data_IF_738490821062
#
_entry.id   IF_738490821062
#
_cell.length_a   1.000
_cell.length_b   1.000
_cell.length_c   1.000
_cell.angle_alpha   90.00
_cell.angle_beta   90.00
_cell.angle_gamma   90.00
#
_symmetry.space_group_name_H-M   'P 1'
#
loop_
_entity.id
_entity.type
_entity.pdbx_description
1 polymer ?
#
# COMPACT_ATOMS: atom_id res chain seq x y z
N UNK A 1 -11.05 27.86 -10.51
CA UNK A 1 -11.87 27.85 -10.05
C UNK A 1 -11.20 27.24 -8.55
N UNK A 2 -10.45 28.11 -7.40
CA UNK A 2 -10.08 28.01 -6.30
C UNK A 2 -10.73 28.48 -5.45
N UNK A 3 -11.39 28.03 -4.17
CA UNK A 3 -12.41 28.66 -3.45
C UNK A 3 -11.45 29.76 -2.33
N UNK A 4 -11.81 30.46 -2.49
CA UNK A 4 -11.09 32.03 -1.13
C UNK A 4 -11.57 31.68 0.39
N UNK A 5 -10.53 31.44 0.76
CA UNK A 5 -10.80 32.15 1.87
C UNK A 5 -9.83 33.21 2.77
N UNK A 6 -10.89 34.46 2.87
CA UNK A 6 -9.92 35.47 3.29
C UNK A 6 -9.94 35.45 4.46
N UNK A 7 -8.48 35.84 4.87
CA UNK A 7 -8.88 36.57 6.36
C UNK A 7 -8.06 37.87 6.36
N UNK A 8 -8.82 39.32 6.68
CA UNK A 8 -9.19 40.74 6.57
C UNK A 8 -7.94 41.17 7.98
N UNK A 9 -7.07 41.86 7.71
CA UNK A 9 -6.01 42.32 8.49
C UNK A 9 -5.57 43.36 8.14
N UNK A 10 -5.46 44.85 9.05
CA UNK A 10 -5.38 45.89 8.39
C UNK A 10 -4.58 46.92 8.31
N UNK A 11 -4.43 47.52 7.14
CA UNK A 11 -3.26 48.66 6.83
C UNK A 11 -1.71 48.23 6.49
N UNK A 12 -1.32 48.33 5.24
CA UNK A 12 -0.30 48.34 4.75
C UNK A 12 0.06 47.58 3.31
N UNK A 13 0.00 48.96 2.71
CA UNK A 13 0.31 49.15 0.85
C UNK A 13 1.02 47.84 0.05
N UNK A 14 0.24 47.55 -0.72
CA UNK A 14 0.62 46.65 -1.70
C UNK A 14 1.63 47.29 -2.66
N UNK A 15 2.94 46.54 -2.60
CA UNK A 15 4.28 46.20 -3.32
C UNK A 15 3.97 45.42 -4.38
N UNK A 16 3.88 46.12 -5.75
CA UNK A 16 3.67 44.68 -6.84
C UNK A 16 5.41 44.12 -7.10
N UNK A 17 5.70 43.29 -6.98
CA UNK A 17 6.65 42.58 -7.39
C UNK A 17 6.58 42.23 -8.72
N UNK A 18 7.47 42.34 -9.82
CA UNK A 18 7.54 41.90 -10.91
C UNK A 18 8.33 40.48 -10.54
N UNK A 19 7.83 39.66 -11.39
CA UNK A 19 8.19 37.98 -11.41
C UNK A 19 9.76 37.67 -11.61
N UNK A 20 10.08 36.86 -11.18
CA UNK A 20 11.48 36.20 -11.73
C UNK A 20 10.64 34.68 -11.78
N UNK A 21 10.69 33.84 -13.21
CA UNK A 21 10.29 32.96 -13.11
C UNK A 21 11.83 31.58 -12.40
N UNK A 22 11.04 31.24 -11.41
CA UNK A 22 12.06 29.72 -10.61
C UNK A 22 12.36 28.80 -11.82
N UNK A 23 13.34 28.95 -12.27
CA UNK A 23 13.79 28.22 -13.09
C UNK A 23 13.15 26.58 -12.03
N UNK A 24 12.50 25.55 -12.76
CA UNK A 24 12.36 23.98 -12.30
C UNK A 24 13.67 23.80 -12.10
N UNK A 25 14.24 22.77 -11.27
CA UNK A 25 15.74 22.35 -10.88
C UNK A 25 15.15 20.86 -11.95
N UNK A 26 16.80 21.07 -12.31
CA UNK A 26 16.64 19.78 -13.26
C UNK A 26 16.87 18.25 -12.64
N UNK A 27 16.33 17.41 -12.55
CA UNK A 27 16.60 16.05 -11.63
C UNK A 27 17.91 15.51 -12.31
N UNK A 28 18.67 15.98 -11.72
CA UNK A 28 20.42 15.47 -11.82
C UNK A 28 20.52 14.13 -11.24
N UNK A 29 20.24 12.93 -11.26
CA UNK A 29 20.06 11.95 -10.73
C UNK A 29 21.47 11.94 -9.39
N UNK A 30 20.57 12.23 -8.33
CA UNK A 30 21.54 11.98 -6.95
C UNK A 30 22.03 10.57 -6.71
N UNK A 31 23.72 10.59 -7.76
CA UNK A 31 23.97 9.43 -7.85
C UNK A 31 24.97 9.00 -6.37
N UNK A 32 24.92 9.40 -5.02
CA UNK A 32 25.62 9.88 -4.22
C UNK A 32 24.77 9.51 -2.84
N UNK A 33 23.78 8.93 -2.27
CA UNK A 33 23.16 8.34 -1.34
C UNK A 33 23.88 6.82 -1.17
N UNK A 34 25.03 6.80 -0.45
CA UNK A 34 25.97 5.63 0.31
C UNK A 34 24.91 5.77 1.15
N UNK A 35 23.91 4.61 1.88
CA UNK A 35 23.43 4.07 3.14
C UNK A 35 24.49 3.73 3.59
N UNK A 36 25.62 4.45 4.49
CA UNK A 36 27.20 3.73 4.73
C UNK A 36 25.96 4.10 6.39
N UNK A 37 25.70 3.19 6.85
CA UNK A 37 24.93 3.07 8.35
C UNK A 37 24.52 1.59 8.64
N UNK A 38 25.56 0.91 9.03
CA UNK A 38 25.74 -0.81 10.07
C UNK A 38 24.47 -0.56 10.42
N UNK A 39 23.26 -1.05 9.79
CA UNK A 39 21.80 -1.28 11.10
C UNK A 39 22.76 -2.55 12.31
N UNK A 40 22.38 -1.65 12.97
CA UNK A 40 22.90 -2.88 14.29
C UNK A 40 22.23 -3.47 14.83
N UNK A 41 21.93 -4.87 14.15
CA UNK A 41 21.12 -5.93 14.40
C UNK A 41 21.49 -6.36 15.93
N UNK A 42 20.83 -6.29 16.71
CA UNK A 42 21.12 -6.58 18.21
C UNK A 42 20.16 -7.60 17.94
N UNK A 43 21.30 -8.48 18.43
CA UNK A 43 20.70 -10.13 18.37
C UNK A 43 19.60 -10.40 19.55
N UNK A 44 18.51 -10.88 19.57
CA UNK A 44 17.61 -11.51 19.84
C UNK A 44 18.22 -12.48 21.18
N UNK A 45 18.95 -12.90 21.58
CA UNK A 45 18.81 -13.90 22.67
C UNK A 45 18.50 -14.84 22.41
N UNK A 46 18.70 -16.69 21.39
CA UNK A 46 17.96 -17.38 21.47
C UNK A 46 16.94 -18.13 22.46
N UNK A 47 18.02 -18.07 24.02
CA UNK A 47 16.68 -18.47 25.38
C UNK A 47 15.68 -17.39 25.21
N UNK A 48 15.07 -16.32 24.89
CA UNK A 48 14.27 -15.23 25.12
C UNK A 48 13.21 -15.52 23.81
N UNK A 49 13.84 -16.13 22.70
CA UNK A 49 12.90 -16.20 21.58
C UNK A 49 12.06 -17.09 21.59
N UNK A 50 11.89 -18.63 22.03
CA UNK A 50 10.90 -19.23 22.53
C UNK A 50 9.72 -18.91 23.58
N UNK A 51 10.06 -18.12 24.46
CA UNK A 51 8.84 -17.63 24.98
C UNK A 51 8.41 -16.22 24.74
N UNK A 52 8.91 -15.71 24.49
CA UNK A 52 8.53 -14.75 23.01
C UNK A 52 7.58 -15.03 21.91
N UNK A 53 7.88 -15.92 21.77
CA UNK A 53 7.10 -17.14 20.08
C UNK A 53 5.61 -17.52 20.93
N UNK A 54 5.93 -18.00 21.51
CA UNK A 54 4.75 -19.22 22.36
C UNK A 54 3.56 -17.83 23.14
N UNK A 55 4.00 -16.68 23.52
CA UNK A 55 3.61 -15.51 24.03
C UNK A 55 2.44 -15.09 22.94
N UNK A 56 3.32 -14.27 21.81
CA UNK A 56 2.69 -14.23 20.62
C UNK A 56 1.75 -14.55 19.87
N UNK A 57 2.02 -16.16 19.34
CA UNK A 57 1.54 -16.78 18.95
C UNK A 57 0.32 -17.55 19.63
N UNK A 58 0.38 -17.72 21.01
CA UNK A 58 -1.01 -17.60 21.99
C UNK A 58 -1.64 -16.36 22.17
N UNK A 59 -1.09 -15.25 22.48
CA UNK A 59 -2.15 -14.08 22.14
C UNK A 59 -2.42 -13.73 20.71
N UNK A 60 -1.82 -14.20 19.42
CA UNK A 60 -2.75 -14.03 18.21
C UNK A 60 -4.11 -15.18 18.28
N UNK A 61 -3.58 -16.26 18.75
CA UNK A 61 -4.86 -17.22 18.63
C UNK A 61 -6.12 -16.59 19.34
N UNK A 62 -5.96 -16.06 20.41
CA UNK A 62 -7.09 -15.32 21.06
C UNK A 62 -7.87 -13.96 20.56
N UNK A 63 -6.64 -13.38 20.40
CA UNK A 63 -6.92 -12.06 19.39
C UNK A 63 -7.05 -11.42 18.18
N UNK A 64 -6.31 -12.55 17.47
CA UNK A 64 -6.39 -12.22 16.23
C UNK A 64 -7.60 -12.00 15.48
N UNK A 65 -7.27 -11.76 14.50
CA UNK A 65 -8.38 -10.96 13.24
C UNK A 65 -8.32 -12.54 12.43
N UNK A 66 -9.27 -12.99 13.29
CA UNK A 66 -9.79 -14.66 12.97
C UNK A 66 -11.28 -14.94 11.88
N UNK A 67 -11.65 -13.59 11.53
CA UNK A 67 -13.54 -13.68 10.58
C UNK A 67 -13.00 -13.35 9.13
N UNK A 68 -13.52 -14.26 8.21
CA UNK A 68 -13.09 -13.92 6.69
C UNK A 68 -13.54 -12.44 6.57
N UNK A 69 -14.60 -11.62 6.90
CA UNK A 69 -15.24 -10.22 7.21
C UNK A 69 -14.13 -9.21 6.98
N UNK A 70 -13.00 -9.36 8.30
CA UNK A 70 -11.84 -8.86 8.36
C UNK A 70 -10.98 -8.52 7.43
N UNK A 71 -10.08 -9.70 7.17
CA UNK A 71 -8.97 -10.23 5.76
C UNK A 71 -9.59 -11.21 5.20
N UNK A 72 -10.67 -11.15 4.14
CA UNK A 72 -10.63 -12.14 3.44
C UNK A 72 -9.72 -13.07 2.27
N UNK A 73 -8.69 -12.00 1.97
CA UNK A 73 -7.24 -12.33 1.14
C UNK A 73 -6.63 -14.01 2.05
N UNK A 74 -7.04 -13.90 3.57
CA UNK A 74 -6.65 -14.76 4.35
C UNK A 74 -6.84 -16.50 4.47
N UNK A 75 -8.05 -16.59 4.03
CA UNK A 75 -8.81 -17.44 3.95
C UNK A 75 -9.60 -18.27 2.52
N UNK A 76 -9.71 -19.07 2.60
CA UNK A 76 -10.26 -20.13 2.06
C UNK A 76 -11.35 -19.23 1.49
N UNK A 77 -12.26 -20.14 -0.17
CA UNK A 77 -13.10 -19.95 -0.70
C UNK A 77 -14.38 -19.70 0.72
N UNK A 78 -14.19 -21.29 1.20
CA UNK A 78 -15.56 -21.19 1.90
C UNK A 78 -15.36 -20.84 3.42
N UNK A 79 -14.46 -19.76 3.33
CA UNK A 79 -14.27 -19.15 4.97
C UNK A 79 -13.51 -19.90 5.71
N UNK A 80 -12.63 -21.13 5.82
CA UNK A 80 -11.99 -21.66 6.36
C UNK A 80 -10.58 -21.02 6.39
N UNK A 81 -9.97 -21.40 7.74
CA UNK A 81 -8.31 -21.14 7.99
C UNK A 81 -7.55 -22.29 6.92
N UNK A 82 -6.43 -21.63 6.67
CA UNK A 82 -5.83 -23.18 5.66
C UNK A 82 -5.04 -23.64 6.47
N UNK A 83 -4.98 -24.57 6.31
CA UNK A 83 -3.95 -25.94 6.62
C UNK A 83 -2.74 -25.71 6.43
N UNK A 84 -1.35 -26.06 7.29
CA UNK A 84 -0.24 -26.00 6.83
C UNK A 84 0.00 -26.34 5.48
N UNK A 85 -0.63 -27.17 4.84
CA UNK A 85 -0.25 -27.77 3.33
C UNK A 85 -1.21 -27.01 2.08
N UNK A 86 -2.50 -26.61 2.62
CA UNK A 86 -3.18 -25.43 1.59
C UNK A 86 -2.00 -23.78 1.38
N UNK A 87 -2.15 -23.60 0.10
CA UNK A 87 -1.81 -22.40 -0.12
C UNK A 87 -2.38 -21.34 -0.62
N UNK A 88 -2.28 -20.07 0.28
CA UNK A 88 -3.03 -19.01 0.04
C UNK A 88 -3.47 -18.22 -1.46
N UNK A 89 -4.30 -17.75 -1.59
CA UNK A 89 -4.38 -17.04 -3.51
C UNK A 89 -3.13 -16.18 -2.76
N UNK A 90 -2.03 -16.40 -3.54
CA UNK A 90 -0.72 -15.29 -3.87
C UNK A 90 -1.07 -13.68 -4.30
N UNK A 91 -2.24 -14.00 -5.53
CA UNK A 91 -2.86 -12.48 -6.46
C UNK A 91 -3.32 -11.96 -5.09
N UNK A 92 -4.31 -12.15 -4.59
CA UNK A 92 -5.46 -12.02 -3.55
C UNK A 92 -4.30 -11.74 -2.69
N UNK A 93 -3.62 -12.15 -1.94
CA UNK A 93 -2.49 -11.36 -1.02
C UNK A 93 -2.05 -10.05 -1.55
N UNK A 94 -0.79 -10.16 -2.38
CA UNK A 94 -0.30 -9.52 -3.12
C UNK A 94 -0.98 -8.29 -3.02
N UNK A 95 -2.30 -7.93 -3.85
CA UNK A 95 -3.15 -6.92 -3.90
C UNK A 95 -3.57 -6.48 -2.50
N UNK A 96 -4.14 -6.83 -1.68
CA UNK A 96 -4.24 -6.49 -0.38
C UNK A 96 -3.01 -6.19 0.48
N UNK A 97 -2.00 -6.60 0.61
CA UNK A 97 -0.83 -6.11 1.18
C UNK A 97 -0.43 -4.73 0.42
N UNK A 98 -0.22 -4.58 -1.36
CA UNK A 98 0.07 -3.09 -1.53
C UNK A 98 -1.38 -2.05 -1.45
N UNK A 99 -2.38 -2.68 -1.02
CA UNK A 99 -3.10 -1.80 -0.96
C UNK A 99 -2.99 -0.98 0.51
N UNK A 100 -2.64 -1.84 1.99
CA UNK A 100 -2.33 -2.20 3.32
C UNK A 100 -1.25 -0.80 3.34
N UNK A 101 -0.30 -0.93 2.24
CA UNK A 101 0.94 -0.11 2.38
C UNK A 101 0.84 1.64 2.99
N UNK A 102 -0.32 1.77 2.81
CA UNK A 102 -1.07 3.64 3.03
C UNK A 102 -1.95 3.65 3.64
N UNK A 103 -2.86 2.62 4.04
CA UNK A 103 -4.47 2.82 3.72
C UNK A 103 -4.70 1.97 4.73
N UNK A 104 -5.68 2.15 5.47
CA UNK A 104 -6.36 1.65 7.20
C UNK A 104 -7.03 -0.07 6.26
N UNK A 105 -7.29 -0.64 7.10
CA UNK A 105 -7.79 -2.12 6.76
C UNK A 105 -9.46 -1.75 6.52
N UNK A 106 -10.52 -0.62 7.24
CA UNK A 106 -11.43 -0.58 6.82
C UNK A 106 -11.70 0.37 5.23
N UNK A 107 -10.62 0.79 5.35
CA UNK A 107 -11.32 1.31 4.01
C UNK A 107 -10.51 0.32 2.67
N UNK A 108 -9.56 -0.29 2.83
CA UNK A 108 -9.35 -0.92 1.93
C UNK A 108 -10.00 -2.38 1.84
N UNK A 109 -10.71 -2.50 2.43
CA UNK A 109 -11.70 -3.69 2.37
C UNK A 109 -12.87 -3.82 0.99
N UNK A 110 -13.95 -3.02 0.88
CA UNK A 110 -14.39 -2.58 -0.31
C UNK A 110 -13.72 -2.31 -1.39
N UNK A 111 -12.74 -2.02 -1.39
CA UNK A 111 -11.81 -1.86 -2.90
C UNK A 111 -11.37 -2.91 -3.04
N UNK A 112 -10.66 -3.90 -2.11
CA UNK A 112 -10.20 -4.87 -2.73
C UNK A 112 -11.24 -5.82 -3.07
N UNK A 113 -12.60 -5.86 -1.98
CA UNK A 113 -13.27 -6.53 -3.06
C UNK A 113 -13.75 -6.43 -4.44
N UNK A 114 -14.12 -5.07 -4.29
CA UNK A 114 -14.63 -4.50 -6.23
C UNK A 114 -13.29 -5.04 -7.42
N UNK A 115 -11.79 -4.92 -6.56
CA UNK A 115 -10.70 -5.29 -7.47
C UNK A 115 -10.78 -6.42 -7.89
N UNK A 116 -10.73 -7.26 -6.84
CA UNK A 116 -10.51 -9.02 -7.10
C UNK A 116 -11.72 -9.90 -8.23
N UNK A 117 -12.73 -8.95 -8.11
CA UNK A 117 -14.02 -9.18 -8.98
C UNK A 117 -13.72 -8.36 -9.81
N UNK A 118 -13.39 -7.35 -10.39
CA UNK A 118 -12.71 -6.71 -11.66
C UNK A 118 -11.50 -7.74 -12.35
N UNK A 119 -10.82 -8.34 -11.36
CA UNK A 119 -9.40 -8.50 -11.60
C UNK A 119 -9.45 -9.76 -10.96
N UNK A 120 -9.99 -11.11 -11.77
CA UNK A 120 -9.83 -12.40 -10.60
C UNK A 120 -8.46 -13.03 -10.78
N UNK A 121 -7.69 -12.54 -11.51
CA UNK A 121 -6.42 -13.16 -11.94
C UNK A 121 -5.09 -12.35 -12.13
N UNK A 122 -3.86 -12.63 -11.70
CA UNK A 122 -2.44 -11.84 -12.28
C UNK A 122 -3.11 -11.47 -13.55
N UNK A 123 -3.61 -13.04 -14.65
CA UNK A 123 -3.27 -12.21 -16.10
C UNK A 123 -4.75 -11.14 -16.53
N UNK A 124 -5.83 -10.92 -15.77
CA UNK A 124 -6.83 -10.17 -15.80
C UNK A 124 -6.29 -8.73 -15.48
N UNK A 125 -5.60 -8.63 -14.67
CA UNK A 125 -4.77 -7.64 -14.41
C UNK A 125 -3.65 -7.03 -15.11
N UNK A 126 -2.83 -8.20 -15.53
CA UNK A 126 -1.79 -7.62 -16.49
C UNK A 126 -2.17 -7.18 -18.09
N UNK A 127 -3.82 -7.83 -18.51
CA UNK A 127 -4.27 -7.59 -19.73
C UNK A 127 -5.27 -6.29 -19.52
N UNK A 128 -5.24 -5.99 -18.65
CA UNK A 128 -6.05 -5.05 -18.29
C UNK A 128 -5.48 -3.21 -19.20
N UNK A 129 -6.35 -2.36 -19.38
CA UNK A 129 -6.00 -1.06 -19.46
C UNK A 129 -5.54 -0.14 -18.36
N UNK A 130 -4.58 0.90 -18.86
CA UNK A 130 -4.20 1.64 -17.34
C UNK A 130 -5.49 2.29 -16.53
N UNK A 131 -5.73 2.82 -17.70
CA UNK A 131 -7.32 3.55 -17.25
C UNK A 131 -7.96 2.74 -16.20
N UNK A 132 -8.39 1.71 -16.84
CA UNK A 132 -9.41 1.00 -15.96
C UNK A 132 -8.80 0.75 -14.15
N UNK A 133 -7.47 0.51 -14.24
CA UNK A 133 -6.97 -0.12 -13.15
C UNK A 133 -6.64 1.26 -12.01
N UNK A 134 -6.62 2.07 -12.82
CA UNK A 134 -6.39 4.02 -12.31
C UNK A 134 -7.77 4.34 -11.73
N UNK A 135 -9.15 4.09 -12.22
CA UNK A 135 -10.10 3.94 -11.78
C UNK A 135 -11.19 3.18 -10.80
N UNK A 136 -10.57 2.06 -10.41
CA UNK A 136 -11.00 1.18 -9.45
C UNK A 136 -10.06 1.37 -8.22
N UNK A 137 -8.56 2.07 -8.57
CA UNK A 137 -7.85 2.64 -7.68
C UNK A 137 -8.32 3.75 -6.90
N UNK A 138 -9.42 4.34 -7.31
CA UNK A 138 -9.91 6.25 -7.17
C UNK A 138 -9.80 6.26 -5.69
N UNK A 139 -9.49 7.23 -5.08
CA UNK A 139 -9.95 6.85 -3.28
C UNK A 139 -8.44 6.84 -2.79
N UNK A 140 -8.43 5.42 -2.97
CA UNK A 140 -6.93 4.96 -1.90
C UNK A 140 -5.78 5.57 -1.91
N UNK A 141 -5.39 7.14 -2.86
CA UNK A 141 -4.35 7.69 -3.26
C UNK A 141 -3.07 6.73 -3.42
N UNK A 142 -2.31 7.88 -3.49
CA UNK A 142 -0.89 7.02 -4.09
C UNK A 142 -0.94 6.27 -5.29
N UNK A 143 -1.41 6.67 -6.40
CA UNK A 143 -1.47 6.23 -7.52
C UNK A 143 -0.42 5.16 -8.02
N UNK A 144 0.96 5.96 -7.82
CA UNK A 144 2.25 4.93 -8.36
C UNK A 144 2.14 3.36 -7.77
N UNK A 145 1.28 3.20 -6.71
CA UNK A 145 1.17 1.64 -5.94
C UNK A 145 0.57 1.51 -7.36
N UNK A 146 -0.63 1.44 -7.88
CA UNK A 146 -1.69 0.72 -8.45
C UNK A 146 -0.75 0.58 -9.75
N UNK A 147 -0.08 1.42 -10.46
CA UNK A 147 0.97 1.98 -11.14
C UNK A 147 1.65 0.54 -11.59
N UNK A 148 2.79 0.55 -10.26
CA UNK A 148 3.43 -0.32 -10.34
C UNK A 148 3.10 -1.48 -9.61
N UNK A 149 2.20 -1.97 -9.41
CA UNK A 149 1.28 -3.71 -9.05
C UNK A 149 1.22 -3.69 -10.50
N UNK A 150 -0.25 -2.68 -11.73
CA UNK A 150 -0.01 -3.28 -12.74
C UNK A 150 1.29 -3.63 -13.68
N UNK A 151 2.49 -2.80 -13.20
CA UNK A 151 3.56 -3.10 -14.18
C UNK A 151 4.35 -4.67 -13.99
N UNK A 152 4.17 -4.31 -12.12
CA UNK A 152 4.60 -5.94 -12.14
C UNK A 152 3.82 -7.46 -12.57
N UNK A 153 2.50 -6.96 -12.45
CA UNK A 153 1.76 -8.05 -12.93
C UNK A 153 1.99 -8.82 -14.35
N UNK A 154 2.30 -7.80 -15.45
CA UNK A 154 2.66 -7.92 -16.76
C UNK A 154 4.34 -8.53 -17.08
N UNK A 155 5.13 -7.97 -15.70
CA UNK A 155 6.82 -8.35 -16.10
C UNK A 155 6.69 -10.01 -15.33
N UNK A 156 5.57 -10.24 -14.56
CA UNK A 156 5.91 -11.76 -14.36
C UNK A 156 4.87 -12.41 -15.54
N UNK A 157 4.27 -11.94 -15.93
CA UNK A 157 3.77 -12.92 -17.62
C UNK A 157 4.49 -12.80 -18.33
N UNK A 158 5.62 -11.78 -18.41
CA UNK A 158 6.58 -12.08 -19.61
C UNK A 158 7.40 -13.01 -19.76
#
# INVERSE_FOLDING_TARGET
>A
MCCHETIDGPGGEVRRIRGERAHAPSYAARSDCTISGAIATVPIPAAKLLPLREALLGWWQREGRRRPEQKPWMFRPDGGWPSKSEHLDVYAVMVAEVMLQQTQLQVVLPYWQRWIRAFPSLETLAGAEQEQVLLLWQGLGYYARARRLHQGARQVLE
#
